data_IF_165186945998
#
_entry.id   IF_165186945998
#
_cell.length_a   1.000
_cell.length_b   1.000
_cell.length_c   1.000
_cell.angle_alpha   90.00
_cell.angle_beta   90.00
_cell.angle_gamma   90.00
#
_symmetry.space_group_name_H-M   'P 1'
#
loop_
_entity.id
_entity.type
_entity.pdbx_description
1 polymer ?
#
# COMPACT_ATOMS: atom_id res chain seq x y z
N UNK A 1 47.47 -22.21 9.77
CA UNK A 1 47.07 -20.73 9.65
C UNK A 1 46.48 -20.27 8.41
N UNK A 2 45.30 -19.54 8.32
CA UNK A 2 45.25 -19.59 9.54
C UNK A 2 43.57 -19.98 9.53
N UNK A 3 43.68 -19.69 11.15
CA UNK A 3 41.97 -20.56 11.83
C UNK A 3 40.82 -19.81 11.66
N UNK A 4 39.94 -20.37 11.87
CA UNK A 4 38.75 -19.95 12.35
C UNK A 4 38.22 -18.68 11.95
N UNK A 5 37.21 -18.75 10.48
CA UNK A 5 35.61 -18.55 10.81
C UNK A 5 35.18 -17.40 12.08
N UNK A 6 35.35 -16.05 11.53
CA UNK A 6 35.03 -14.90 12.17
C UNK A 6 33.29 -14.86 11.23
N UNK A 7 32.52 -15.37 12.58
CA UNK A 7 31.56 -14.86 12.60
C UNK A 7 30.07 -14.67 12.46
N UNK A 8 29.93 -15.40 11.23
CA UNK A 8 28.36 -15.52 10.86
C UNK A 8 27.41 -15.63 11.91
N UNK A 9 27.89 -16.86 12.96
CA UNK A 9 26.96 -16.97 13.97
C UNK A 9 26.88 -15.33 14.93
N UNK A 10 27.64 -14.29 15.10
CA UNK A 10 27.73 -13.77 15.71
C UNK A 10 27.39 -12.46 14.96
N UNK A 11 27.17 -12.31 14.17
CA UNK A 11 26.85 -11.58 12.97
C UNK A 11 24.99 -12.13 13.02
N UNK A 12 24.46 -13.48 12.82
CA UNK A 12 23.54 -13.71 13.15
C UNK A 12 22.37 -13.28 13.92
N UNK A 13 23.16 -13.59 14.81
CA UNK A 13 22.92 -13.24 16.67
C UNK A 13 23.15 -11.71 16.92
N UNK A 14 23.53 -10.77 16.14
CA UNK A 14 23.58 -9.18 16.21
C UNK A 14 22.51 -8.91 15.45
N UNK A 15 22.53 -9.15 14.77
CA UNK A 15 20.82 -9.51 13.87
C UNK A 15 19.67 -9.72 14.15
N UNK A 16 19.57 -10.78 14.75
CA UNK A 16 18.67 -11.15 15.97
C UNK A 16 18.51 -10.35 17.25
N UNK A 17 19.24 -10.09 17.99
CA UNK A 17 19.50 -9.08 18.56
C UNK A 17 18.82 -7.53 18.58
N UNK A 18 19.39 -7.15 17.34
CA UNK A 18 18.94 -5.93 16.98
C UNK A 18 17.81 -5.63 17.18
N UNK A 19 16.82 -6.93 16.06
CA UNK A 19 15.35 -7.21 15.92
C UNK A 19 14.97 -7.30 17.46
N UNK A 20 15.40 -8.01 17.73
CA UNK A 20 14.81 -8.18 19.61
C UNK A 20 14.84 -6.86 20.53
N UNK A 21 15.88 -5.49 20.35
CA UNK A 21 15.93 -4.75 20.36
C UNK A 21 15.16 -3.89 20.09
N UNK A 22 14.85 -3.78 19.00
CA UNK A 22 13.82 -3.26 17.89
C UNK A 22 12.42 -3.24 18.80
N UNK A 23 12.02 -4.64 18.76
CA UNK A 23 10.89 -4.87 19.36
C UNK A 23 10.53 -4.74 21.15
N UNK A 24 11.86 -4.33 21.89
CA UNK A 24 11.52 -4.12 23.27
C UNK A 24 11.50 -2.76 23.33
N UNK A 25 12.01 -1.65 22.47
CA UNK A 25 12.30 -0.36 22.27
C UNK A 25 10.67 0.52 22.07
N UNK A 26 9.47 0.02 22.43
CA UNK A 26 8.61 0.83 21.86
C UNK A 26 7.41 0.16 21.79
N UNK A 27 6.16 0.28 23.12
CA UNK A 27 4.78 -0.18 22.75
C UNK A 27 4.23 0.75 21.29
N UNK A 28 3.21 -0.21 21.11
CA UNK A 28 2.51 0.03 20.14
C UNK A 28 2.54 0.31 18.65
N UNK A 29 3.17 -1.15 18.16
CA UNK A 29 3.55 -1.20 16.65
C UNK A 29 4.07 -2.67 16.17
N UNK A 30 2.77 -3.86 16.34
CA UNK A 30 3.09 -5.20 15.35
C UNK A 30 2.58 -4.73 13.84
N UNK A 31 3.06 -3.39 13.82
CA UNK A 31 2.66 -3.00 11.63
C UNK A 31 3.28 -4.03 11.45
N UNK A 32 4.62 -5.09 11.19
CA UNK A 32 5.25 -5.79 10.25
C UNK A 32 4.25 -6.78 10.25
N UNK A 33 4.07 -7.83 11.32
CA UNK A 33 4.13 -9.47 11.22
C UNK A 33 2.75 -10.01 10.59
N UNK A 34 2.23 -9.66 9.36
CA UNK A 34 1.28 -10.72 8.53
C UNK A 34 1.88 -10.03 7.18
N UNK A 35 2.64 -11.10 6.62
CA UNK A 35 2.65 -10.65 5.22
C UNK A 35 1.81 -9.74 4.27
N UNK A 36 0.31 -10.39 4.47
CA UNK A 36 -0.87 -9.66 4.46
C UNK A 36 -0.99 -8.34 4.66
N UNK A 37 -0.97 -7.75 5.98
CA UNK A 37 -0.47 -6.28 6.21
C UNK A 37 0.28 -5.37 5.11
N UNK A 38 1.43 -6.16 5.05
CA UNK A 38 2.70 -5.61 4.21
C UNK A 38 2.63 -5.51 3.19
N UNK A 39 1.96 -6.59 2.51
CA UNK A 39 1.20 -6.39 0.85
C UNK A 39 -0.09 -5.50 0.79
N UNK A 40 -0.76 -4.91 1.80
CA UNK A 40 -1.76 -4.38 1.65
C UNK A 40 -1.18 -2.98 1.85
N UNK A 41 0.00 -2.62 2.60
CA UNK A 41 0.71 -1.19 2.73
C UNK A 41 1.20 -1.18 1.41
N UNK A 42 1.96 -2.02 0.91
CA UNK A 42 2.54 -2.20 -0.33
C UNK A 42 1.66 -1.70 -1.17
N UNK A 43 0.62 -1.95 -1.84
CA UNK A 43 -0.22 -1.84 -2.65
C UNK A 43 -0.86 -0.64 -2.66
N UNK A 44 -0.98 -0.23 -1.39
CA UNK A 44 -1.37 0.89 -1.55
C UNK A 44 -0.56 2.34 -1.64
N UNK A 45 0.37 2.04 -1.17
CA UNK A 45 1.64 3.18 -1.92
C UNK A 45 1.93 2.71 -3.44
N UNK A 46 1.77 1.43 -3.87
CA UNK A 46 1.78 1.64 -5.04
C UNK A 46 0.74 2.06 -5.50
N UNK A 47 -0.47 2.56 -5.52
CA UNK A 47 -1.93 3.02 -6.27
C UNK A 47 -1.43 4.49 -6.08
N UNK A 48 -1.06 5.08 -4.58
CA UNK A 48 -0.89 6.55 -4.33
C UNK A 48 -0.15 7.15 -5.35
N UNK A 49 1.38 6.23 -5.22
CA UNK A 49 2.01 7.03 -6.52
C UNK A 49 1.88 7.00 -7.91
N UNK A 50 0.83 5.82 -8.35
CA UNK A 50 0.28 5.94 -9.68
C UNK A 50 -0.64 6.45 -9.77
N UNK A 51 -1.51 7.25 -8.88
CA UNK A 51 -2.25 8.00 -8.87
C UNK A 51 -1.74 9.33 -9.05
N UNK A 52 -0.77 9.78 -8.40
CA UNK A 52 0.08 11.18 -8.91
C UNK A 52 0.40 11.40 -10.00
N UNK A 53 1.01 10.06 -10.53
CA UNK A 53 0.88 10.04 -11.88
C UNK A 53 -0.20 10.16 -12.55
N UNK A 54 -1.01 9.65 -12.71
CA UNK A 54 -2.00 9.68 -13.69
C UNK A 54 -2.69 11.18 -13.30
N UNK A 55 -2.47 11.76 -12.93
CA UNK A 55 -3.46 13.20 -12.85
C UNK A 55 -2.10 14.21 -13.66
N UNK A 56 -1.11 13.99 -13.48
CA UNK A 56 0.26 14.49 -14.00
C UNK A 56 0.12 14.17 -15.85
N UNK A 57 -0.22 13.06 -16.04
CA UNK A 57 -0.66 11.80 -17.38
C UNK A 57 -2.09 12.43 -17.94
N UNK A 58 -2.83 12.81 -17.22
CA UNK A 58 -4.09 13.16 -17.76
C UNK A 58 -5.14 11.30 -18.00
N UNK A 59 -4.44 10.79 -17.12
CA UNK A 59 -5.59 9.19 -17.38
C UNK A 59 -6.82 9.08 -16.43
N UNK A 60 -7.00 10.26 -15.76
CA UNK A 60 -8.19 10.62 -14.89
C UNK A 60 -9.40 11.24 -15.66
N UNK A 61 -10.51 10.44 -16.21
CA UNK A 61 -11.65 11.13 -17.10
C UNK A 61 -12.96 10.64 -16.17
N UNK A 62 -13.67 11.79 -16.21
CA UNK A 62 -14.91 11.66 -16.02
C UNK A 62 -16.34 11.27 -16.75
N UNK A 63 -17.06 10.00 -16.07
CA UNK A 63 -17.78 9.45 -17.08
C UNK A 63 -18.85 9.58 -16.08
N UNK A 64 -20.23 9.92 -17.25
CA UNK A 64 -21.56 10.74 -16.74
C UNK A 64 -22.36 9.50 -16.47
N UNK A 65 -23.19 8.83 -15.56
CA UNK A 65 -24.36 7.80 -15.59
C UNK A 65 -25.73 8.66 -15.85
N UNK A 66 -26.53 8.56 -16.48
CA UNK A 66 -27.75 8.99 -16.39
C UNK A 66 -28.98 8.35 -15.30
N UNK A 67 -29.55 9.13 -14.33
CA UNK A 67 -30.58 8.74 -13.73
C UNK A 67 -31.72 8.90 -14.44
N UNK A 68 -32.67 7.99 -14.22
CA UNK A 68 -33.97 7.68 -14.80
C UNK A 68 -34.87 7.92 -13.64
N UNK A 69 -36.06 8.62 -14.06
CA UNK A 69 -36.95 8.64 -13.79
C UNK A 69 -37.93 7.09 -13.69
N UNK A 70 -38.41 6.41 -12.76
CA UNK A 70 -39.10 4.82 -13.50
C UNK A 70 -40.31 5.47 -13.76
N UNK A 71 -40.92 6.51 -13.29
CA UNK A 71 -42.50 6.98 -13.64
C UNK A 71 -42.63 7.53 -14.99
N UNK A 72 -41.67 7.94 -15.32
CA UNK A 72 -41.77 9.17 -16.81
C UNK A 72 -40.83 8.79 -17.59
N UNK A 73 -39.80 7.65 -17.21
CA UNK A 73 -38.69 7.67 -17.87
C UNK A 73 -37.52 8.47 -18.57
N UNK A 74 -38.31 10.24 -17.85
CA UNK A 74 -37.11 11.11 -18.46
C UNK A 74 -35.46 10.81 -17.10
N UNK A 75 -34.53 11.61 -17.67
CA UNK A 75 -33.35 12.03 -17.25
C UNK A 75 -33.70 12.88 -16.04
N UNK A 76 -33.41 13.21 -15.07
CA UNK A 76 -33.57 13.83 -14.18
C UNK A 76 -32.17 14.45 -13.51
N UNK A 77 -31.13 13.44 -13.41
CA UNK A 77 -29.65 14.17 -12.84
C UNK A 77 -28.66 12.86 -13.68
N UNK A 78 -27.66 13.38 -13.09
CA UNK A 78 -26.26 12.34 -13.82
C UNK A 78 -25.39 12.24 -12.55
N UNK A 79 -24.70 11.25 -12.32
CA UNK A 79 -23.55 10.52 -11.50
C UNK A 79 -22.33 10.73 -12.38
N UNK A 80 -21.54 11.62 -11.73
CA UNK A 80 -20.18 11.65 -12.03
C UNK A 80 -19.28 10.42 -11.89
N UNK A 81 -18.82 9.41 -12.55
CA UNK A 81 -17.57 8.19 -11.64
C UNK A 81 -16.50 8.88 -12.65
N UNK A 82 -15.72 8.79 -11.56
CA UNK A 82 -14.22 8.73 -11.99
C UNK A 82 -13.50 7.46 -12.73
N UNK A 83 -13.10 7.04 -13.86
CA UNK A 83 -12.07 6.46 -14.55
C UNK A 83 -10.82 6.81 -14.30
N UNK A 84 -10.19 5.49 -14.55
CA UNK A 84 -8.83 5.37 -14.61
C UNK A 84 -7.87 5.00 -15.89
N UNK A 85 -7.27 5.27 -17.05
CA UNK A 85 -7.12 4.65 -18.46
C UNK A 85 -5.52 4.23 -18.37
#
# INVERSE_FOLDING_TARGET
YPDDGHDIDSLTQAADTAMYHAKLAGRDTYRFFTPQMQAQSRRALQVENALRRALDRNQLSLHYQPQVTLRTGRVHSVEALLRWD
#
